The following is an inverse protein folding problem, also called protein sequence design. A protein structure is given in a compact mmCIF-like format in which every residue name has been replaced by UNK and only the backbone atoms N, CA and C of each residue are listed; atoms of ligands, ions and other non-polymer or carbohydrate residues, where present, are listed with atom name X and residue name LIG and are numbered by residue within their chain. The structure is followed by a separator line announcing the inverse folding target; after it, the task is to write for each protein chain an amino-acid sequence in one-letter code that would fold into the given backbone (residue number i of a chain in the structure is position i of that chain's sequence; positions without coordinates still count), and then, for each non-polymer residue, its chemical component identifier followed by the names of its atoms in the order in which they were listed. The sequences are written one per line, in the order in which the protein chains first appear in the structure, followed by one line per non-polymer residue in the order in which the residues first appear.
data_IF_171049267643
#
_entry.id   IF_171049267643
#
_cell.length_a   1.000
_cell.length_b   1.000
_cell.length_c   1.000
_cell.angle_alpha   90.00
_cell.angle_beta   90.00
_cell.angle_gamma   90.00
#
_symmetry.space_group_name_H-M   'P 1'
#
loop_
_entity.id
_entity.type
_entity.pdbx_description
1 polymer ?
#
# COMPACT_ATOMS: atom_id res chain seq x y z
N UNK A 1 -23.71 2.98 -3.52
CA UNK A 1 -22.96 2.25 -2.84
C UNK A 1 -21.58 1.55 -2.27
N UNK A 2 -21.42 0.99 -1.18
CA UNK A 2 -20.53 0.55 -0.66
C UNK A 2 -19.44 0.33 -1.44
N UNK A 3 -17.92 1.46 -1.28
CA UNK A 3 -16.96 0.82 -1.93
C UNK A 3 -16.01 -0.15 -1.18
N UNK A 4 -15.83 -0.75 -1.55
CA UNK A 4 -15.41 -3.09 -1.15
C UNK A 4 -13.98 -2.57 -0.64
N UNK A 5 -13.17 -1.25 -1.08
CA UNK A 5 -11.91 -1.01 -0.53
C UNK A 5 -11.66 -0.67 0.51
N UNK A 6 -12.99 0.01 1.16
CA UNK A 6 -12.81 0.94 2.30
C UNK A 6 -13.60 0.04 3.65
N UNK A 7 -13.05 0.34 4.53
CA UNK A 7 -13.55 -0.67 5.82
C UNK A 7 -15.02 0.29 6.45
N UNK A 8 -15.68 -0.32 7.63
CA UNK A 8 -16.48 0.84 7.72
C UNK A 8 -16.47 1.74 8.72
N UNK A 9 -15.27 2.19 8.55
CA UNK A 9 -14.56 3.56 9.03
C UNK A 9 -14.18 3.84 8.10
N UNK A 10 -13.88 4.17 6.84
CA UNK A 10 -13.59 4.44 5.64
C UNK A 10 -12.29 4.49 5.60
N UNK A 11 -11.90 3.63 6.39
CA UNK A 11 -10.05 3.53 5.84
C UNK A 11 -10.06 2.11 5.22
N UNK A 12 -9.02 2.45 4.05
CA UNK A 12 -8.19 2.03 3.16
C UNK A 12 -7.98 0.41 3.91
N UNK A 13 -8.71 -0.37 3.14
CA UNK A 13 -8.61 -2.23 3.40
C UNK A 13 -7.92 -2.86 2.27
N UNK A 14 -8.33 -2.63 0.96
CA UNK A 14 -7.98 -3.32 -0.15
C UNK A 14 -7.65 -2.29 -0.99
N UNK A 15 -6.29 -2.18 -1.96
CA UNK A 15 -6.16 -1.58 -2.85
C UNK A 15 -6.23 -1.95 -4.50
N UNK A 16 -7.70 -2.11 -4.84
CA UNK A 16 -7.98 -3.06 -6.32
C UNK A 16 -7.71 -1.42 -7.37
N UNK A 17 -8.31 -0.18 -7.07
CA UNK A 17 -8.71 0.06 -8.13
C UNK A 17 -8.80 1.48 -7.47
N UNK A 18 -8.08 2.59 -8.03
CA UNK A 18 -8.06 4.09 -7.93
C UNK A 18 -9.74 4.55 -8.28
N UNK A 19 -10.60 4.25 -8.97
CA UNK A 19 -11.76 4.74 -9.28
C UNK A 19 -12.08 4.57 -7.41
N UNK A 20 -13.57 5.82 -7.71
CA UNK A 20 -13.86 5.67 -6.11
C UNK A 20 -13.39 6.11 -5.32
N UNK A 21 -11.91 5.75 -4.80
CA UNK A 21 -11.15 6.21 -3.48
C UNK A 21 -10.98 7.56 -3.89
N UNK A 22 -11.39 8.45 -2.04
CA UNK A 22 -11.28 9.85 -2.16
C UNK A 22 -9.61 10.61 -2.29
N UNK A 23 -9.35 11.74 -2.65
CA UNK A 23 -8.24 11.85 -2.88
C UNK A 23 -7.42 12.28 -1.68
N UNK A 24 -7.94 11.91 -0.97
CA UNK A 24 -7.08 12.24 0.28
C UNK A 24 -6.42 10.77 0.69
N UNK A 25 -7.07 9.42 0.24
CA UNK A 25 -6.86 8.49 0.86
C UNK A 25 -5.28 8.05 -0.61
N UNK A 26 -5.31 8.72 -1.50
CA UNK A 26 -4.37 8.46 -2.08
C UNK A 26 -3.24 9.53 -2.05
N UNK A 27 -3.29 11.02 -1.87
CA UNK A 27 -2.20 11.65 -1.18
C UNK A 27 -1.49 11.20 0.00
N UNK A 28 -2.56 10.43 1.00
CA UNK A 28 -1.42 9.74 2.57
C UNK A 28 -0.63 8.59 2.22
N UNK A 29 -0.69 8.02 1.49
CA UNK A 29 0.02 7.00 0.62
C UNK A 29 1.02 7.46 -0.16
N UNK A 30 1.06 8.34 -0.65
CA UNK A 30 2.51 8.92 -1.34
C UNK A 30 3.36 9.73 -0.45
N UNK A 31 2.41 10.42 0.09
CA UNK A 31 2.92 11.31 1.72
C UNK A 31 3.76 9.82 2.78
N UNK A 32 3.36 9.04 3.05
CA UNK A 32 3.42 7.86 3.40
C UNK A 32 4.66 7.03 2.96
N UNK A 33 5.15 7.25 1.69
CA UNK A 33 5.50 6.53 0.62
C UNK A 33 6.83 7.31 0.77
N UNK A 34 6.95 8.97 0.33
CA UNK A 34 7.80 9.78 0.39
C UNK A 34 9.25 9.32 1.37
N UNK A 35 9.35 8.94 2.42
CA UNK A 35 10.24 8.86 3.11
C UNK A 35 11.25 7.54 2.86
N UNK A 36 10.50 6.19 2.17
CA UNK A 36 11.26 5.40 2.18
C UNK A 36 11.72 5.18 0.42
N UNK A 37 11.21 6.60 -0.53
CA UNK A 37 12.44 6.68 -1.44
C UNK A 37 13.50 7.01 -1.35
N UNK A 38 13.70 7.91 -0.20
CA UNK A 38 15.52 7.92 0.46
C UNK A 38 16.08 7.22 1.10
N UNK A 39 15.57 6.03 1.83
CA UNK A 39 15.57 5.07 2.21
C UNK A 39 16.39 3.85 1.44
N UNK A 40 15.62 3.85 0.37
CA UNK A 40 16.14 3.25 -0.96
C UNK A 40 17.72 3.15 -1.16
N UNK A 41 18.23 4.23 -0.84
CA UNK A 41 19.49 4.53 -0.76
C UNK A 41 20.67 3.99 -0.08
N UNK A 42 20.05 3.76 1.29
CA UNK A 42 20.87 3.50 2.76
C UNK A 42 21.19 1.46 2.54
N UNK A 43 22.65 1.24 3.34
CA UNK A 43 22.73 -0.05 3.05
C UNK A 43 21.91 -0.66 4.22
N UNK A 44 21.34 -0.29 4.46
CA UNK A 44 20.76 -1.12 5.85
C UNK A 44 19.00 -0.78 5.65
N UNK A 45 18.26 -2.21 5.00
CA UNK A 45 17.33 -1.49 4.21
C UNK A 45 16.02 -2.41 5.67
N UNK A 46 16.49 -2.60 6.47
CA UNK A 46 15.46 -3.58 7.12
C UNK A 46 15.25 -3.16 8.10
N UNK A 47 13.41 -1.79 7.92
CA UNK A 47 12.61 -2.03 8.65
C UNK A 47 11.81 -2.84 8.98
N UNK A 48 11.73 -3.08 10.33
CA UNK A 48 10.72 -4.35 10.78
C UNK A 48 8.82 -4.62 10.77
N UNK A 49 9.01 -3.46 9.92
CA UNK A 49 7.22 -3.36 9.98
C UNK A 49 6.16 -4.77 9.42
N UNK A 50 6.78 -5.84 9.04
CA UNK A 50 5.93 -6.62 8.41
C UNK A 50 6.19 -7.93 9.31
N UNK A 51 7.43 -7.47 10.48
CA UNK A 51 7.65 -9.10 11.03
C UNK A 51 6.30 -9.81 11.24
N UNK A 52 6.45 -11.28 11.44
CA UNK A 52 5.37 -12.17 11.54
C UNK A 52 4.23 -11.91 10.77
N UNK A 53 4.39 -11.46 9.52
CA UNK A 53 3.42 -11.29 8.51
C UNK A 53 4.13 -12.26 7.30
N UNK A 54 3.24 -13.06 6.24
CA UNK A 54 3.91 -13.26 5.40
C UNK A 54 3.00 -12.53 4.38
N UNK A 55 3.80 -12.57 3.12
CA UNK A 55 3.04 -11.72 2.16
C UNK A 55 3.10 -12.47 0.82
N UNK A 56 2.14 -12.64 -0.21
CA UNK A 56 2.06 -13.98 -0.99
C UNK A 56 1.67 -12.85 -2.11
N UNK A 57 3.09 -12.79 -3.46
CA UNK A 57 2.23 -12.43 -4.76
C UNK A 57 1.92 -13.16 -5.54
N UNK A 58 0.55 -13.09 -6.05
CA UNK A 58 -0.02 -14.26 -6.90
C UNK A 58 0.01 -13.60 -8.32
N UNK A 59 0.90 -14.26 -9.61
CA UNK A 59 0.69 -13.43 -10.93
C UNK A 59 0.21 -14.50 -11.62
N UNK A 60 -0.93 -14.55 -12.32
CA UNK A 60 -1.16 -15.12 -13.64
C UNK A 60 -0.82 -15.27 -15.37
N UNK A 61 0.30 -13.96 -15.11
CA UNK A 61 1.11 -13.92 -16.31
C UNK A 61 2.51 -13.06 -16.10
N UNK A 62 3.63 -13.71 -16.40
CA UNK A 62 5.00 -12.67 -16.35
C UNK A 62 4.69 -10.85 -16.28
N UNK A 63 5.11 -10.66 -14.75
CA UNK A 63 5.60 -9.89 -14.34
C UNK A 63 7.01 -9.68 -13.37
N UNK A 64 8.18 -8.77 -13.92
CA UNK A 64 9.00 -8.67 -13.43
C UNK A 64 9.30 -7.05 -12.88
#
# INVERSE_FOLDING_TARGET
MRNPQLNSHGELQHLLSLDGLPKGILSAILDTAAPFTEVAEREVKKLPLLRGKSVFNLFFENST
#
